data_IF_747122905287
#
_entry.id   IF_747122905287
#
_cell.length_a   1.000
_cell.length_b   1.000
_cell.length_c   1.000
_cell.angle_alpha   90.00
_cell.angle_beta   90.00
_cell.angle_gamma   90.00
#
_symmetry.space_group_name_H-M   'P 1'
#
loop_
_entity.id
_entity.type
_entity.pdbx_description
1 polymer ?
#
# COMPACT_ATOMS: atom_id res chain seq x y z
N UNK A 1 21.56 -11.72 10.56
CA UNK A 1 20.91 -12.71 9.20
C UNK A 1 19.85 -11.73 9.51
N UNK A 2 19.46 -10.80 7.99
CA UNK A 2 18.39 -10.17 7.82
C UNK A 2 18.21 -10.57 6.04
N UNK A 3 17.18 -11.92 5.96
CA UNK A 3 17.29 -12.52 5.08
C UNK A 3 16.00 -11.98 3.90
N UNK A 4 15.06 -11.50 4.87
CA UNK A 4 13.18 -10.83 4.57
C UNK A 4 13.87 -9.50 4.05
N UNK A 5 13.19 -9.63 2.72
CA UNK A 5 13.03 -7.70 2.39
C UNK A 5 11.62 -7.69 1.76
N UNK A 6 10.78 -6.72 2.64
CA UNK A 6 9.72 -6.54 2.08
C UNK A 6 9.51 -6.55 0.05
N UNK A 7 10.38 -6.12 -0.37
CA UNK A 7 10.36 -5.67 -1.64
C UNK A 7 9.90 -6.70 -2.37
N UNK A 8 9.85 -8.00 -2.01
CA UNK A 8 9.49 -9.29 -2.87
C UNK A 8 7.92 -9.21 -2.69
N UNK A 9 7.74 -8.54 -1.45
CA UNK A 9 6.11 -8.74 -1.45
C UNK A 9 5.59 -7.48 -1.34
N UNK A 10 5.40 -6.75 -1.60
CA UNK A 10 5.00 -5.29 -1.43
C UNK A 10 3.87 -4.95 -2.14
N UNK A 11 2.81 -4.73 -2.10
CA UNK A 11 1.54 -4.65 -2.57
C UNK A 11 1.08 -5.32 -3.26
N UNK A 12 0.87 -6.65 -2.18
CA UNK A 12 0.37 -8.30 -2.55
C UNK A 12 -1.21 -7.91 -1.81
N UNK A 13 -1.74 -9.09 -1.81
CA UNK A 13 -3.35 -9.03 -0.98
C UNK A 13 -3.13 -8.69 0.83
N UNK A 14 -2.16 -9.04 1.43
CA UNK A 14 -1.68 -8.82 2.65
C UNK A 14 -0.98 -7.46 2.63
N UNK A 15 -0.64 -6.84 1.98
CA UNK A 15 -0.29 -5.43 2.18
C UNK A 15 -1.74 -5.02 1.91
N UNK A 16 -2.43 -5.47 1.00
CA UNK A 16 -4.13 -4.84 0.53
C UNK A 16 -4.58 -4.66 2.09
N UNK A 17 -4.99 -5.93 2.63
CA UNK A 17 -5.89 -5.93 3.92
C UNK A 17 -5.20 -4.88 4.82
N UNK A 18 -3.61 -5.00 5.24
CA UNK A 18 -3.04 -4.33 6.12
C UNK A 18 -3.60 -2.59 6.00
N UNK A 19 -2.58 -1.83 5.00
CA UNK A 19 -2.98 -0.95 4.74
C UNK A 19 -4.53 0.05 4.46
N UNK A 20 -5.07 -0.96 4.04
CA UNK A 20 -6.85 -0.68 4.09
C UNK A 20 -7.32 -0.61 5.53
N UNK A 21 -6.62 -1.34 6.40
CA UNK A 21 -7.39 -1.33 7.85
C UNK A 21 -6.33 0.11 8.21
N UNK A 22 -5.26 0.01 8.24
CA UNK A 22 -4.67 1.32 8.63
C UNK A 22 -5.16 2.68 8.51
N UNK A 23 -5.80 2.59 7.11
CA UNK A 23 -5.94 4.04 6.50
C UNK A 23 -7.06 4.61 7.28
N UNK A 24 -8.30 3.17 7.72
CA UNK A 24 -9.45 3.60 8.37
C UNK A 24 -9.33 3.82 9.97
N UNK A 25 -8.55 3.43 10.36
CA UNK A 25 -8.05 3.48 11.92
C UNK A 25 -7.51 5.41 11.93
N UNK A 26 -6.62 5.12 10.99
CA UNK A 26 -6.13 6.83 10.86
C UNK A 26 -7.11 7.79 10.55
N UNK A 27 -7.79 7.45 10.05
CA UNK A 27 -8.86 8.13 9.81
C UNK A 27 -9.90 8.15 10.67
N UNK A 28 -10.45 7.48 11.24
CA UNK A 28 -11.07 7.16 12.36
C UNK A 28 -10.43 8.03 13.79
N UNK A 29 -9.13 8.00 14.21
CA UNK A 29 -8.27 8.25 14.96
C UNK A 29 -8.81 10.13 15.24
N UNK A 30 -8.28 10.52 13.96
CA UNK A 30 -8.11 12.11 13.63
C UNK A 30 -9.47 12.44 13.17
N UNK A 31 -11.11 11.92 13.52
CA UNK A 31 -12.03 12.49 13.80
C UNK A 31 -12.14 13.49 15.34
N UNK A 32 -11.26 13.29 15.87
CA UNK A 32 -11.12 13.78 17.19
C UNK A 32 -9.64 15.08 17.10
N UNK A 33 -10.24 16.24 17.13
CA UNK A 33 -9.01 17.31 17.11
C UNK A 33 -8.42 17.44 18.89
N UNK A 34 -7.91 16.31 18.59
CA UNK A 34 -6.11 15.89 19.38
C UNK A 34 -5.49 15.48 18.37
N UNK A 35 -4.19 15.65 18.78
CA UNK A 35 -3.06 14.97 18.24
C UNK A 35 -2.89 13.25 18.97
N UNK A 36 -2.31 12.53 18.37
CA UNK A 36 -2.12 11.30 18.36
C UNK A 36 -0.77 10.93 17.86
N UNK A 37 0.08 9.95 18.25
CA UNK A 37 0.96 9.07 18.05
C UNK A 37 1.06 7.86 16.93
N UNK A 38 1.79 8.05 15.50
CA UNK A 38 1.81 6.78 14.74
C UNK A 38 2.98 6.15 15.04
N UNK A 39 3.37 5.21 15.69
CA UNK A 39 4.13 4.14 15.78
C UNK A 39 4.47 3.01 15.32
N UNK A 40 5.50 2.73 14.29
CA UNK A 40 5.76 1.55 13.47
C UNK A 40 6.57 1.05 13.82
N UNK A 41 6.76 -0.30 14.41
CA UNK A 41 7.90 -0.58 14.71
C UNK A 41 8.68 -1.46 14.04
N UNK A 42 8.50 -1.34 12.68
CA UNK A 42 8.84 -2.66 11.27
C UNK A 42 8.57 -2.11 9.96
N UNK A 43 8.79 -0.43 10.07
CA UNK A 43 8.81 0.59 9.32
C UNK A 43 8.77 -0.05 7.87
N UNK A 44 9.59 -0.94 7.27
CA UNK A 44 10.21 -1.35 6.91
C UNK A 44 10.88 0.21 5.51
N UNK A 45 11.07 0.23 4.13
CA UNK A 45 11.58 0.91 3.43
C UNK A 45 11.01 2.44 3.46
N UNK A 46 9.15 2.15 3.77
CA UNK A 46 8.58 3.66 3.20
C UNK A 46 7.83 3.46 1.74
N UNK A 47 8.72 3.18 0.92
CA UNK A 47 8.11 2.88 -0.54
C UNK A 47 8.87 1.81 -1.56
N UNK A 48 8.15 0.92 -2.02
CA UNK A 48 8.59 0.29 -3.28
C UNK A 48 8.65 0.31 -4.53
N UNK A 49 9.62 0.43 -5.68
CA UNK A 49 9.42 -0.08 -7.16
C UNK A 49 8.87 -1.41 -6.95
N UNK A 50 7.99 -1.61 -7.86
CA UNK A 50 7.35 -2.65 -8.14
C UNK A 50 7.42 -2.99 -9.68
N UNK A 51 8.66 -2.13 -10.33
CA UNK A 51 9.15 -2.62 -11.84
C UNK A 51 10.85 -2.38 -11.47
N UNK A 52 10.99 -3.24 -9.65
CA UNK A 52 12.65 -3.66 -9.77
C UNK A 52 12.32 -5.18 -9.86
N UNK A 53 13.85 -5.88 -10.22
CA UNK A 53 13.93 -7.08 -9.86
C UNK A 53 13.51 -8.09 -8.63
N UNK A 54 13.47 -7.37 -7.20
CA UNK A 54 12.84 -8.27 -6.24
C UNK A 54 11.36 -8.45 -6.27
N UNK A 55 10.45 -6.97 -7.02
CA UNK A 55 9.27 -7.39 -7.28
C UNK A 55 8.97 -8.31 -7.91
N UNK A 56 9.66 -8.38 -8.85
CA UNK A 56 9.53 -9.24 -10.18
C UNK A 56 9.57 -10.50 -10.72
N UNK A 57 9.97 -10.49 -9.40
CA UNK A 57 10.85 -12.20 -9.03
C UNK A 57 9.54 -13.11 -9.04
N UNK A 58 8.73 -12.55 -7.49
CA UNK A 58 7.50 -13.14 -7.45
C UNK A 58 6.29 -12.18 -7.83
N UNK A 59 6.35 -10.68 -8.32
CA UNK A 59 5.17 -10.43 -8.84
C UNK A 59 3.83 -10.46 -7.97
N UNK A 60 4.19 -10.76 -6.50
CA UNK A 60 2.60 -11.07 -5.87
C UNK A 60 1.82 -9.60 -5.34
N UNK A 61 2.48 -8.13 -6.20
CA UNK A 61 1.29 -7.00 -6.26
C UNK A 61 0.32 -7.74 -7.66
N UNK A 62 0.31 -8.61 -8.53
CA UNK A 62 -0.30 -8.97 -9.88
C UNK A 62 -1.62 -9.64 -8.98
N UNK A 63 -1.13 -10.04 -7.79
CA UNK A 63 -2.69 -10.75 -6.98
C UNK A 63 -3.50 -9.91 -5.85
N UNK A 64 -2.56 -8.50 -5.67
CA UNK A 64 -2.80 -7.37 -4.96
C UNK A 64 -3.58 -6.35 -5.24
N UNK A 65 -2.25 -4.98 -5.22
CA UNK A 65 -3.27 -3.96 -5.20
C UNK A 65 -3.01 -3.60 -7.35
N UNK A 66 -2.86 -4.54 -8.05
CA UNK A 66 -2.89 -4.31 -8.86
C UNK A 66 -4.75 -5.00 -9.93
N UNK A 67 -4.53 -6.01 -8.83
CA UNK A 67 -6.57 -5.86 -9.02
C UNK A 67 -7.21 -4.60 -9.20
N UNK A 68 -7.40 -3.83 -7.69
CA UNK A 68 -7.54 -2.63 -7.18
C UNK A 68 -7.61 -2.03 -8.13
N UNK A 69 -5.88 -1.18 -8.91
CA UNK A 69 -5.90 -0.29 -9.16
C UNK A 69 -6.63 -0.03 -10.93
N UNK A 70 -7.03 -1.17 -11.48
CA UNK A 70 -7.58 -1.66 -12.74
C UNK A 70 -9.49 -0.92 -12.47
N UNK A 71 -9.99 -1.31 -11.38
CA UNK A 71 -11.44 -1.49 -11.35
C UNK A 71 -11.91 -0.10 -11.02
N UNK A 72 -13.05 0.19 -11.62
CA UNK A 72 -13.42 1.42 -11.77
C UNK A 72 -14.46 2.07 -9.95
N UNK A 73 -15.38 0.88 -10.51
CA UNK A 73 -16.37 0.93 -9.54
C UNK A 73 -16.14 0.19 -7.86
N UNK A 74 -14.95 0.82 -7.11
CA UNK A 74 -14.82 0.45 -6.08
C UNK A 74 -15.65 1.01 -4.94
N UNK A 75 -16.22 0.15 -3.69
CA UNK A 75 -16.21 0.66 -2.52
C UNK A 75 -15.37 1.91 -1.96
N UNK A 76 -16.15 3.24 -1.35
CA UNK A 76 -15.64 4.68 -1.14
C UNK A 76 -14.45 3.94 -0.33
N UNK A 77 -14.71 3.50 0.91
CA UNK A 77 -12.98 3.02 1.58
C UNK A 77 -11.78 2.55 0.55
N UNK A 78 -12.30 1.78 0.05
CA UNK A 78 -11.48 1.31 -1.27
C UNK A 78 -10.79 2.15 -2.05
N UNK A 79 -11.54 2.95 -2.99
CA UNK A 79 -11.11 4.35 -3.30
C UNK A 79 -10.18 4.89 -2.85
N UNK A 80 -10.19 5.35 -1.53
CA UNK A 80 -9.96 5.59 -1.09
C UNK A 80 -8.39 5.62 -0.89
N UNK A 81 -7.64 4.77 -0.68
CA UNK A 81 -6.89 3.78 -0.20
C UNK A 81 -6.15 3.53 -1.67
N UNK A 82 -6.76 3.51 -3.05
CA UNK A 82 -6.53 3.15 -4.02
C UNK A 82 -5.89 4.69 -4.69
N UNK A 83 -6.79 5.81 -4.00
CA UNK A 83 -6.19 7.04 -4.00
C UNK A 83 -4.88 7.40 -3.74
N UNK A 84 -4.62 6.77 -2.18
CA UNK A 84 -3.23 7.16 -1.88
C UNK A 84 -2.01 6.21 -2.76
N UNK A 85 -2.21 4.97 -3.17
CA UNK A 85 -1.39 4.50 -4.06
C UNK A 85 -1.02 5.66 -5.71
N UNK A 86 -2.51 5.67 -6.28
CA UNK A 86 -2.65 6.86 -7.17
C UNK A 86 -1.64 8.00 -7.00
N UNK A 87 -1.31 8.27 -6.00
CA UNK A 87 -0.93 9.75 -5.15
C UNK A 87 0.73 9.47 -5.53
N UNK A 88 1.43 8.79 -5.58
CA UNK A 88 2.38 8.10 -5.73
C UNK A 88 2.72 7.68 -7.46
N UNK A 89 1.77 7.38 -8.28
CA UNK A 89 2.11 7.10 -9.44
C UNK A 89 0.97 8.40 -10.46
N UNK A 90 1.92 9.15 -10.27
CA UNK A 90 1.08 10.10 -11.00
C UNK A 90 0.76 10.39 -12.53
N UNK A 91 1.17 9.39 -13.35
CA UNK A 91 1.59 9.00 -14.85
C UNK A 91 0.68 7.76 -15.13
N UNK A 92 -0.10 7.63 -14.08
CA UNK A 92 -0.91 6.49 -13.86
C UNK A 92 -0.60 4.95 -14.29
N UNK A 93 0.91 4.72 -14.13
CA UNK A 93 1.44 3.55 -14.54
C UNK A 93 2.06 3.29 -12.82
N UNK A 94 1.25 2.12 -12.15
CA UNK A 94 1.94 1.38 -11.00
C UNK A 94 3.20 0.82 -10.95
N UNK A 95 3.73 1.85 -11.01
CA UNK A 95 5.22 1.73 -10.38
C UNK A 95 5.54 1.64 -8.83
N UNK A 96 5.40 2.43 -8.24
CA UNK A 96 5.51 2.63 -6.67
C UNK A 96 4.51 2.30 -6.17
N UNK A 97 4.54 1.32 -4.95
CA UNK A 97 3.79 0.82 -3.88
C UNK A 97 4.03 1.59 -2.60
N UNK A 98 3.65 2.79 -1.97
CA UNK A 98 3.84 3.14 -0.19
C UNK A 98 3.33 2.04 0.57
#
# INVERSE_FOLDING_TARGET
MLSYRHAFHAGNHADVLKHFVELELLRHLAQKDKPFWYIDTHAGAGCYALDSDYAEKNAEFEGGIARLWAVADLPRPLTEYVAMVRHFNPDGVLRLYP
#
